data_IF_759698087047
#
_entry.id   IF_759698087047
#
_cell.length_a   1.000
_cell.length_b   1.000
_cell.length_c   1.000
_cell.angle_alpha   90.00
_cell.angle_beta   90.00
_cell.angle_gamma   90.00
#
_symmetry.space_group_name_H-M   'P 1'
#
loop_
_entity.id
_entity.type
_entity.pdbx_description
1 polymer ?
#
# COMPACT_ATOMS: atom_id res chain seq x y z
N UNK A 1 18.72 -6.76 6.96
CA UNK A 1 19.42 -7.22 5.74
C UNK A 1 19.18 -8.16 4.76
N UNK A 2 17.42 -8.03 4.46
CA UNK A 2 16.85 -9.27 3.87
C UNK A 2 17.51 -8.77 2.31
N UNK A 3 17.59 -7.85 1.95
CA UNK A 3 17.54 -7.19 0.18
C UNK A 3 19.55 -7.10 -0.19
N UNK A 4 20.00 -7.94 0.58
CA UNK A 4 21.57 -8.21 0.13
C UNK A 4 22.12 -6.98 -0.54
N UNK A 5 21.66 -5.97 0.41
CA UNK A 5 22.30 -4.80 0.21
C UNK A 5 22.02 -3.76 -0.73
N UNK A 6 21.21 -3.55 -0.74
CA UNK A 6 19.35 -2.90 -1.67
C UNK A 6 18.95 -2.41 -0.92
N UNK A 7 18.41 -1.33 -2.09
CA UNK A 7 17.24 0.11 -1.00
C UNK A 7 16.54 0.70 -2.13
N UNK A 8 15.15 0.67 -2.04
CA UNK A 8 14.36 2.00 -2.69
C UNK A 8 15.01 3.12 -2.90
N UNK A 9 15.13 3.20 -4.46
CA UNK A 9 15.53 4.37 -5.08
C UNK A 9 14.43 5.47 -4.67
N UNK A 10 14.93 6.30 -3.50
CA UNK A 10 13.81 7.91 -3.72
C UNK A 10 14.18 8.64 -4.32
N UNK A 11 13.63 9.65 -4.61
CA UNK A 11 13.26 10.71 -5.35
C UNK A 11 14.11 11.96 -3.78
N UNK A 12 15.05 12.79 -4.53
CA UNK A 12 15.89 13.69 -3.25
C UNK A 12 15.69 14.72 -3.95
N UNK A 13 15.51 15.87 -3.31
CA UNK A 13 15.66 17.38 -3.47
C UNK A 13 17.18 17.70 -3.62
N UNK A 14 17.22 19.33 -4.09
CA UNK A 14 18.72 19.66 -3.92
C UNK A 14 19.57 19.33 -2.60
N UNK A 15 18.91 18.94 -1.59
CA UNK A 15 19.64 18.97 -0.12
C UNK A 15 19.95 17.55 -0.18
N UNK A 16 19.30 16.95 -0.84
CA UNK A 16 19.74 15.42 -0.57
C UNK A 16 18.95 14.32 -0.03
N UNK A 17 18.05 15.38 0.70
CA UNK A 17 16.33 14.53 1.30
C UNK A 17 15.15 14.00 0.57
N UNK A 18 14.71 13.10 1.28
CA UNK A 18 13.92 12.35 0.56
C UNK A 18 12.60 13.66 -0.37
N UNK A 19 12.31 13.74 -1.24
CA UNK A 19 11.56 14.25 -2.26
C UNK A 19 9.89 14.54 -1.88
N UNK A 20 9.29 15.26 -1.25
CA UNK A 20 8.15 15.01 -0.66
C UNK A 20 7.56 16.58 -0.88
N UNK A 21 6.29 16.26 -1.86
CA UNK A 21 5.26 17.03 -2.31
C UNK A 21 3.84 17.34 -1.54
N UNK A 22 3.83 18.09 -1.02
CA UNK A 22 2.24 18.44 -0.14
C UNK A 22 1.48 18.51 -1.23
N UNK A 23 0.33 17.83 -1.44
CA UNK A 23 -0.72 18.49 -2.36
C UNK A 23 -1.87 18.85 -1.55
N UNK A 24 -2.08 20.06 -1.14
CA UNK A 24 -3.61 20.61 -0.46
C UNK A 24 -4.65 19.76 -1.06
N UNK A 25 -5.87 19.19 -0.83
CA UNK A 25 -6.96 19.15 -1.39
C UNK A 25 -8.11 19.78 -0.62
N UNK A 26 -8.68 20.85 -1.15
CA UNK A 26 -9.35 21.12 -0.73
C UNK A 26 -11.21 20.85 -0.83
N UNK A 27 -11.28 19.34 -0.31
CA UNK A 27 -12.38 18.26 -0.57
C UNK A 27 -12.25 17.64 0.72
N UNK A 28 -13.83 17.44 1.24
CA UNK A 28 -14.21 16.37 1.95
C UNK A 28 -14.19 14.97 1.60
N UNK A 29 -14.24 14.21 2.76
CA UNK A 29 -13.72 12.79 2.80
C UNK A 29 -15.48 12.42 2.10
N UNK A 30 -16.25 12.88 1.96
CA UNK A 30 -17.65 12.94 1.20
C UNK A 30 -17.38 12.79 -0.31
N UNK A 31 -16.69 13.72 -0.46
CA UNK A 31 -16.00 13.68 -1.99
C UNK A 31 -15.41 12.54 -2.58
N UNK A 32 -14.35 12.59 -1.48
CA UNK A 32 -13.33 11.10 -1.88
C UNK A 32 -14.38 9.54 -2.12
N UNK A 33 -15.76 9.57 -1.50
CA UNK A 33 -16.35 8.34 -2.21
C UNK A 33 -18.12 8.42 -1.17
N UNK A 34 -19.09 8.49 -1.63
CA UNK A 34 -20.00 8.83 -1.64
C UNK A 34 -20.45 7.33 -1.40
N UNK A 35 -20.84 6.90 0.16
CA UNK A 35 -21.40 5.98 1.25
C UNK A 35 -22.45 5.37 1.08
N UNK A 36 -23.45 6.40 0.61
CA UNK A 36 -24.77 6.22 0.55
C UNK A 36 -25.30 5.64 -0.96
N UNK A 37 -24.59 5.47 -2.29
CA UNK A 37 -24.75 5.03 -3.48
C UNK A 37 -25.06 3.99 -3.15
N UNK A 38 -25.96 3.31 -3.21
CA UNK A 38 -27.09 2.25 -3.72
C UNK A 38 -26.06 1.28 -4.72
N UNK A 39 -25.33 1.32 -5.36
CA UNK A 39 -25.21 0.99 -6.52
C UNK A 39 -24.04 -0.44 -6.15
N UNK A 40 -24.48 -1.65 -6.15
CA UNK A 40 -24.35 -3.18 -5.48
C UNK A 40 -23.41 -3.41 -5.99
N UNK A 41 -23.08 -3.47 -7.27
CA UNK A 41 -22.26 -4.28 -8.36
C UNK A 41 -20.83 -3.17 -8.51
N UNK A 42 -20.26 -2.42 -8.15
CA UNK A 42 -19.37 -1.96 -7.95
C UNK A 42 -18.29 -2.17 -6.98
N UNK A 43 -17.16 -3.01 -6.85
CA UNK A 43 -15.80 -3.00 -6.20
C UNK A 43 -15.75 -1.75 -5.92
N UNK A 44 -15.80 -0.45 -5.47
CA UNK A 44 -15.59 0.69 -5.86
C UNK A 44 -14.29 0.88 -5.03
N UNK A 45 -13.41 1.17 -5.45
CA UNK A 45 -11.89 1.91 -5.12
C UNK A 45 -11.77 3.42 -5.26
N UNK A 46 -13.16 3.85 -4.72
CA UNK A 46 -13.25 5.68 -4.94
C UNK A 46 -12.37 6.35 -4.67
N UNK A 47 -11.55 6.21 -3.53
CA UNK A 47 -11.09 7.22 -2.44
C UNK A 47 -9.34 6.68 -3.75
N UNK A 48 -8.77 5.67 -3.90
CA UNK A 48 -7.60 5.26 -4.34
C UNK A 48 -7.78 6.00 -5.89
N UNK A 49 -8.84 5.57 -6.90
CA UNK A 49 -8.96 6.30 -8.29
C UNK A 49 -9.20 8.06 -8.12
N UNK A 50 -9.75 8.65 -7.21
CA UNK A 50 -9.48 9.41 -7.01
C UNK A 50 -8.41 9.78 -6.64
N UNK A 51 -7.72 9.69 -6.19
CA UNK A 51 -6.23 10.16 -5.43
C UNK A 51 -5.04 9.85 -6.95
N UNK A 52 -5.41 8.64 -7.51
CA UNK A 52 -4.76 8.50 -8.56
C UNK A 52 -5.28 9.57 -9.84
N UNK A 53 -6.57 10.21 -9.85
CA UNK A 53 -6.35 11.44 -10.58
C UNK A 53 -6.35 12.62 -10.56
N UNK A 54 -6.28 12.93 -8.86
CA UNK A 54 -6.00 14.48 -8.58
C UNK A 54 -4.32 14.19 -8.87
N UNK A 55 -3.32 13.31 -8.60
CA UNK A 55 -1.68 12.91 -9.48
C UNK A 55 -1.89 12.89 -10.55
N UNK A 56 -2.64 12.37 -11.31
CA UNK A 56 -2.33 13.00 -12.93
C UNK A 56 -3.02 14.04 -13.06
N UNK A 57 -3.71 15.24 -12.66
CA UNK A 57 -3.94 16.07 -12.71
C UNK A 57 -3.14 16.67 -12.57
N UNK A 58 -2.30 17.01 -11.35
CA UNK A 58 -0.97 17.82 -11.25
C UNK A 58 0.30 17.45 -11.54
N UNK A 59 0.36 16.55 -12.43
CA UNK A 59 1.56 15.88 -12.79
C UNK A 59 2.82 17.19 -13.48
N UNK A 60 2.19 17.90 -13.77
CA UNK A 60 3.78 19.14 -13.55
C UNK A 60 3.96 19.39 -12.70
N UNK A 61 3.58 19.03 -11.53
CA UNK A 61 4.29 19.52 -10.47
C UNK A 61 5.78 18.53 -9.90
N UNK A 62 5.49 16.81 -10.87
CA UNK A 62 6.41 16.18 -10.49
C UNK A 62 7.25 16.22 -11.83
N UNK A 63 8.92 16.19 -11.78
CA UNK A 63 9.71 15.50 -12.41
C UNK A 63 9.48 14.38 -13.50
N UNK A 64 9.75 14.08 -14.60
CA UNK A 64 10.03 12.60 -14.93
C UNK A 64 8.62 11.78 -14.76
N UNK A 65 7.58 12.07 -14.63
CA UNK A 65 6.19 11.63 -13.89
C UNK A 65 6.02 10.34 -14.25
N UNK A 66 5.98 9.70 -15.32
CA UNK A 66 6.17 8.91 -16.42
C UNK A 66 6.64 7.54 -16.07
N UNK A 67 7.96 8.16 -15.14
CA UNK A 67 8.94 6.59 -14.87
C UNK A 67 9.20 6.62 -13.36
N UNK A 68 8.00 7.63 -12.55
CA UNK A 68 7.72 7.69 -11.23
C UNK A 68 6.74 6.75 -10.32
N UNK A 69 6.84 6.31 -9.28
CA UNK A 69 6.13 5.03 -8.44
C UNK A 69 5.88 6.49 -7.39
N UNK A 70 4.24 6.49 -6.77
CA UNK A 70 4.29 7.83 -5.96
C UNK A 70 4.09 6.92 -4.90
N UNK A 71 4.39 7.03 -3.57
CA UNK A 71 3.94 6.81 -2.28
C UNK A 71 3.06 8.08 -1.95
N UNK A 72 2.23 7.55 -1.30
CA UNK A 72 1.16 8.72 -0.52
C UNK A 72 0.51 8.46 0.71
N UNK A 73 0.77 9.26 1.21
CA UNK A 73 0.43 9.41 2.78
C UNK A 73 -0.86 10.29 2.57
N UNK A 74 -2.19 9.24 2.44
CA UNK A 74 -3.74 10.04 2.27
C UNK A 74 -3.94 10.18 4.33
N UNK A 75 -4.36 11.37 4.68
CA UNK A 75 -4.61 11.71 6.06
C UNK A 75 -6.50 11.55 5.65
N UNK A 76 -6.87 10.24 5.87
CA UNK A 76 -7.93 9.77 5.66
C UNK A 76 -8.35 7.74 5.69
N UNK A 77 -9.47 7.47 4.92
CA UNK A 77 -9.35 6.08 4.73
C UNK A 77 -9.66 5.63 3.82
N UNK A 78 -9.57 4.46 3.41
CA UNK A 78 -10.63 3.97 2.25
C UNK A 78 -12.14 3.63 2.46
N UNK A 79 -13.16 3.87 1.28
CA UNK A 79 -14.48 3.98 1.63
C UNK A 79 -14.70 2.70 0.77
N UNK A 80 -15.05 1.45 1.36
CA UNK A 80 -15.44 0.38 0.78
C UNK A 80 -16.75 -0.12 1.39
N UNK A 81 -17.37 -0.41 0.65
CA UNK A 81 -18.83 -0.95 0.94
C UNK A 81 -19.15 -2.57 1.77
N UNK A 82 -18.71 -3.31 1.57
CA UNK A 82 -18.78 -4.48 2.23
C UNK A 82 -17.66 -5.23 2.79
N UNK A 83 -16.77 -4.73 3.07
CA UNK A 83 -15.13 -5.38 3.82
C UNK A 83 -15.06 -5.04 5.43
N UNK A 84 -15.62 -6.09 6.11
CA UNK A 84 -15.47 -6.37 7.61
C UNK A 84 -13.74 -5.97 7.92
N UNK A 85 -12.66 -5.81 7.08
CA UNK A 85 -11.28 -5.79 7.84
C UNK A 85 -10.83 -4.34 7.54
N UNK A 86 -9.74 -4.05 8.58
CA UNK A 86 -9.24 -2.56 7.91
C UNK A 86 -8.01 -2.69 6.93
N UNK A 87 -8.13 -1.46 6.51
CA UNK A 87 -7.21 -1.47 5.00
C UNK A 87 -6.51 -0.03 5.78
N UNK A 88 -5.12 -0.09 6.29
CA UNK A 88 -4.22 0.86 6.23
C UNK A 88 -3.74 1.22 5.01
N UNK A 89 -3.38 0.56 3.78
CA UNK A 89 -2.61 0.66 3.02
C UNK A 89 -4.10 -0.08 1.60
N UNK A 90 -3.24 0.35 0.32
CA UNK A 90 -3.51 -0.06 -1.22
C UNK A 90 -2.83 0.32 -2.15
N UNK A 91 -2.88 -0.37 -3.41
CA UNK A 91 -1.84 -0.45 -4.46
C UNK A 91 -2.95 -1.04 -5.30
N UNK A 92 -2.21 -0.39 -6.85
CA UNK A 92 -2.89 -1.41 -7.81
C UNK A 92 -1.43 -2.17 -8.56
N UNK A 93 -1.66 -3.63 -8.11
CA UNK A 93 -0.86 -4.41 -8.97
C UNK A 93 -0.03 -3.69 -10.25
N UNK A 94 1.31 -3.80 -10.16
CA UNK A 94 1.75 -2.77 -10.95
C UNK A 94 1.45 -1.77 -11.32
N UNK A 95 0.50 -0.78 -10.76
CA UNK A 95 0.19 0.41 -10.82
C UNK A 95 1.38 1.78 -10.26
N UNK A 96 0.81 2.92 -10.70
CA UNK A 96 1.56 4.27 -10.30
C UNK A 96 1.96 4.91 -8.76
N UNK A 97 1.09 3.68 -8.01
CA UNK A 97 0.40 4.97 -6.43
C UNK A 97 0.47 3.46 -5.53
N UNK A 98 1.24 3.63 -4.38
CA UNK A 98 0.97 2.84 -3.11
C UNK A 98 0.37 4.07 -2.36
N UNK A 99 -0.54 3.69 -1.74
CA UNK A 99 -1.44 4.82 -0.77
C UNK A 99 -1.04 4.08 1.08
N UNK A 100 -0.65 4.62 1.66
CA UNK A 100 -0.81 4.49 2.98
C UNK A 100 -2.19 5.80 3.65
N UNK A 101 -3.15 4.82 4.42
CA UNK A 101 -4.36 5.63 4.92
C UNK A 101 -3.64 6.27 6.09
N UNK A 102 -4.03 6.96 7.10
CA UNK A 102 -3.27 7.52 7.80
C UNK A 102 -4.61 6.59 8.90
N UNK A 103 -6.05 6.51 8.30
CA UNK A 103 -7.07 6.14 9.11
C UNK A 103 -7.49 4.86 8.60
N UNK A 104 -8.28 3.80 9.09
CA UNK A 104 -9.18 2.80 9.20
C UNK A 104 -10.57 2.88 9.57
N UNK A 105 -11.67 2.84 9.25
CA UNK A 105 -12.88 2.94 9.42
C UNK A 105 -13.30 1.27 9.11
N UNK A 106 -13.87 0.85 10.83
CA UNK A 106 -14.31 -0.88 10.79
C UNK A 106 -16.18 -0.10 10.71
N UNK A 107 -16.91 -1.47 10.04
CA UNK A 107 -18.17 -1.59 10.15
C UNK A 107 -18.42 -2.45 10.65
N UNK A 108 -19.47 -2.50 11.34
CA UNK A 108 -20.26 -3.82 11.62
C UNK A 108 -20.87 -3.77 11.12
N UNK A 109 -21.13 -5.11 10.52
CA UNK A 109 -22.27 -5.76 9.61
C UNK A 109 -23.21 -5.89 10.73
N UNK A 110 -24.32 -5.50 10.20
CA UNK A 110 -26.02 -5.25 11.02
C UNK A 110 -27.32 -5.66 10.46
N UNK A 111 -27.10 -6.83 9.55
CA UNK A 111 -28.56 -7.33 8.96
C UNK A 111 -27.91 -6.77 7.13
N UNK A 112 -29.04 -6.86 6.50
CA UNK A 112 -29.40 -6.54 4.94
C UNK A 112 -28.80 -4.98 4.68
N UNK A 113 -29.23 -4.13 5.58
CA UNK A 113 -28.81 -2.72 5.64
C UNK A 113 -28.01 -2.35 5.93
N UNK A 114 -27.18 -1.75 5.18
CA UNK A 114 -25.85 -1.08 5.89
C UNK A 114 -26.28 0.00 6.46
N UNK A 115 -26.69 -0.13 8.13
CA UNK A 115 -26.85 1.53 9.00
C UNK A 115 -25.37 1.47 9.36
N UNK A 116 -24.94 3.11 8.92
CA UNK A 116 -24.23 3.59 9.46
C UNK A 116 -24.37 3.44 11.22
N UNK A 117 -23.73 2.39 11.74
CA UNK A 117 -24.40 2.17 13.31
C UNK A 117 -23.32 3.38 13.77
N UNK A 118 -23.87 3.98 15.05
CA UNK A 118 -23.63 5.21 16.14
C UNK A 118 -22.37 4.72 16.61
N UNK A 119 -21.58 3.26 16.23
CA UNK A 119 -20.77 2.71 16.85
C UNK A 119 -19.47 2.35 15.58
N UNK A 120 -19.56 3.55 14.56
CA UNK A 120 -18.87 3.24 13.63
C UNK A 120 -17.27 3.78 14.49
N UNK A 121 -15.88 2.64 14.76
CA UNK A 121 -14.82 3.30 14.81
C UNK A 121 -13.75 3.44 13.99
N UNK A 122 -13.25 4.67 13.72
CA UNK A 122 -12.11 5.12 13.34
C UNK A 122 -10.92 4.70 13.84
N UNK A 123 -9.85 3.80 13.41
CA UNK A 123 -8.85 3.44 13.88
C UNK A 123 -7.67 4.43 13.58
N UNK A 124 -7.04 4.38 14.25
CA UNK A 124 -5.79 4.99 13.59
C UNK A 124 -4.88 4.00 13.05
N UNK A 125 -4.40 4.35 11.62
CA UNK A 125 -3.45 3.21 11.33
C UNK A 125 -1.98 3.50 11.33
N UNK A 126 -1.53 4.80 12.12
CA UNK A 126 -0.86 5.10 12.94
C UNK A 126 -0.50 4.99 14.52
N UNK A 127 -1.68 4.13 14.68
CA UNK A 127 -1.97 3.99 16.32
C UNK A 127 -0.37 4.01 16.94
N UNK A 128 -0.12 4.46 18.76
CA UNK A 128 0.74 4.45 19.34
C UNK A 128 1.32 3.14 19.51
N UNK A 129 0.35 2.04 19.74
CA UNK A 129 1.33 0.37 19.28
C UNK A 129 2.11 0.53 18.21
N UNK A 130 1.74 0.73 16.95
CA UNK A 130 2.57 0.81 16.09
C UNK A 130 4.00 1.71 15.96
N UNK A 131 3.92 3.10 17.06
CA UNK A 131 4.64 3.77 17.19
C UNK A 131 5.58 3.04 18.67
N UNK A 132 5.40 2.20 19.74
CA UNK A 132 5.97 1.59 20.62
C UNK A 132 6.87 0.53 19.89
N UNK A 133 6.58 -0.36 19.03
CA UNK A 133 7.02 -1.17 18.05
C UNK A 133 8.43 -0.09 17.54
N UNK A 134 8.74 0.74 17.38
CA UNK A 134 9.61 1.19 16.59
C UNK A 134 10.76 1.87 17.94
N UNK A 135 10.49 1.65 19.48
CA UNK A 135 11.66 1.42 20.35
C UNK A 135 12.38 0.70 20.13
N UNK A 136 12.40 -0.83 19.80
CA UNK A 136 12.93 -1.81 19.54
C UNK A 136 14.13 -2.19 18.01
N UNK A 137 14.16 -0.64 17.52
CA UNK A 137 14.42 -1.03 16.06
C UNK A 137 14.04 -2.29 14.82
N UNK A 138 12.74 -2.78 15.63
CA UNK A 138 12.54 -3.55 14.28
C UNK A 138 11.18 -2.88 13.52
N UNK A 139 10.80 -2.96 12.37
CA UNK A 139 10.01 -2.75 11.69
C UNK A 139 8.72 -3.30 11.74
N UNK A 140 7.62 -1.92 12.31
CA UNK A 140 6.24 -2.11 12.56
C UNK A 140 5.72 -2.02 11.54
N UNK A 141 3.95 -2.39 11.78
CA UNK A 141 3.25 -2.67 11.36
C UNK A 141 2.88 -1.65 10.12
N UNK A 142 2.77 -0.62 10.45
CA UNK A 142 2.86 0.78 9.42
C UNK A 142 4.11 0.67 7.99
N UNK A 143 5.48 0.65 8.67
CA UNK A 143 6.34 0.00 7.62
C UNK A 143 6.00 -1.04 7.01
N UNK A 144 5.41 -2.15 7.40
CA UNK A 144 5.55 -3.83 6.79
C UNK A 144 4.17 -3.01 5.55
N UNK A 145 3.00 -2.30 5.89
CA UNK A 145 2.37 -2.11 5.24
C UNK A 145 2.45 -1.37 3.81
N UNK A 146 3.68 -0.17 4.48
CA UNK A 146 3.67 0.97 3.27
C UNK A 146 4.68 0.16 2.41
N UNK A 147 5.70 -0.92 3.01
CA UNK A 147 6.21 -1.67 1.90
C UNK A 147 5.51 -2.66 1.24
N UNK A 148 4.62 -2.99 1.58
CA UNK A 148 3.42 -3.88 1.10
C UNK A 148 2.92 -3.46 -0.46
N UNK A 149 2.45 -2.13 0.13
CA UNK A 149 1.68 -1.92 -1.17
C UNK A 149 2.84 -0.83 -2.20
N UNK A 150 4.02 -0.57 -1.86
CA UNK A 150 4.88 -0.27 -2.62
C UNK A 150 5.56 -1.75 -3.30
N UNK A 151 5.75 -3.07 -3.42
CA UNK A 151 5.83 -4.25 -3.55
C UNK A 151 4.69 -4.46 -4.83
N UNK A 152 3.48 -4.04 -4.48
CA UNK A 152 2.43 -4.25 -5.43
C UNK A 152 2.70 -3.24 -6.38
N UNK A 153 2.48 -2.02 -6.05
CA UNK A 153 3.23 -0.99 -7.34
C UNK A 153 3.87 -1.42 -8.13
N UNK A 154 4.94 -1.59 -7.79
CA UNK A 154 6.15 -2.53 -8.52
C UNK A 154 5.95 -3.34 -9.30
N UNK A 155 4.67 -4.16 -8.74
CA UNK A 155 4.42 -5.45 -9.86
C UNK A 155 4.76 -6.75 -9.29
N UNK A 156 4.53 -6.92 -7.67
CA UNK A 156 5.22 -8.14 -7.23
C UNK A 156 3.88 -8.81 -6.47
N UNK A 157 4.13 -9.86 -5.59
CA UNK A 157 4.54 -11.14 -6.36
C UNK A 157 3.71 -11.44 -7.74
N UNK A 158 4.20 -11.18 -8.99
CA UNK A 158 3.93 -11.81 -10.26
C UNK A 158 3.24 -12.97 -10.45
N UNK A 159 2.33 -12.92 -11.55
CA UNK A 159 1.76 -14.33 -11.65
C UNK A 159 2.48 -15.61 -12.00
N UNK A 160 3.33 -15.79 -11.83
CA UNK A 160 4.54 -17.13 -12.18
C UNK A 160 5.34 -17.41 -10.74
N UNK A 161 5.27 -16.62 -9.62
CA UNK A 161 5.80 -16.70 -8.31
C UNK A 161 4.51 -17.94 -7.69
N UNK A 162 5.87 -18.92 -7.46
CA UNK A 162 5.28 -20.16 -6.90
C UNK A 162 4.07 -20.05 -5.71
N UNK A 163 4.16 -19.67 -4.86
CA UNK A 163 2.76 -19.41 -3.84
C UNK A 163 2.18 -18.45 -3.92
N UNK A 164 1.86 -17.57 -5.52
CA UNK A 164 1.29 -16.58 -5.23
C UNK A 164 -0.58 -16.71 -5.66
N UNK A 165 -1.30 -16.37 -4.63
CA UNK A 165 -2.84 -16.24 -4.48
C UNK A 165 -3.22 -14.82 -4.57
N UNK A 166 -3.94 -14.31 -6.16
CA UNK A 166 -4.09 -13.14 -6.04
C UNK A 166 -3.34 -11.50 -5.66
N UNK A 167 -2.14 -11.83 -6.22
CA UNK A 167 -0.73 -10.77 -6.12
C UNK A 167 -0.40 -11.42 -4.31
N UNK A 168 -0.74 -12.12 -3.73
CA UNK A 168 -0.25 -12.46 -2.26
C UNK A 168 0.51 -13.81 -2.31
N UNK A 169 1.28 -13.51 -1.68
CA UNK A 169 2.15 -14.82 -0.81
C UNK A 169 1.21 -15.64 -0.06
N UNK A 170 1.16 -17.01 0.03
CA UNK A 170 0.06 -18.00 0.71
C UNK A 170 1.27 -18.79 1.75
N UNK A 171 2.48 -19.07 1.42
CA UNK A 171 3.08 -20.29 2.06
C UNK A 171 3.33 -20.04 3.76
N UNK A 172 3.45 -18.03 3.45
CA UNK A 172 4.35 -18.42 4.91
C UNK A 172 3.62 -16.72 5.40
N UNK A 173 2.70 -16.90 6.63
CA UNK A 173 1.86 -15.65 7.48
C UNK A 173 3.27 -14.53 7.40
N UNK A 174 4.34 -14.97 7.76
CA UNK A 174 5.59 -13.78 7.97
C UNK A 174 5.83 -12.79 7.29
N UNK A 175 6.14 -13.38 5.69
CA UNK A 175 6.12 -12.66 4.55
C UNK A 175 4.95 -11.62 4.12
N UNK A 176 5.98 -10.69 4.04
CA UNK A 176 5.82 -9.20 3.73
C UNK A 176 4.21 -9.11 2.91
N UNK A 177 4.47 -10.02 1.61
CA UNK A 177 3.33 -10.00 0.94
C UNK A 177 2.43 -11.17 0.89
N UNK A 178 2.38 -11.54 2.39
CA UNK A 178 1.06 -12.51 2.79
C UNK A 178 -0.10 -11.22 2.79
N UNK A 179 -1.48 -11.80 2.91
CA UNK A 179 -2.56 -11.66 2.68
C UNK A 179 -2.97 -10.73 4.03
N UNK A 180 -2.20 -11.28 5.24
CA UNK A 180 -2.55 -11.26 6.88
C UNK A 180 -1.56 -10.89 7.34
N UNK A 181 -1.64 -10.52 8.34
CA UNK A 181 -0.75 -9.18 9.41
C UNK A 181 0.11 -10.51 10.38
N UNK A 182 1.71 -9.93 10.26
CA UNK A 182 2.39 -10.76 10.66
C UNK A 182 3.39 -10.74 10.18
N UNK A 183 3.38 -9.57 9.46
CA UNK A 183 4.91 -9.05 8.23
C UNK A 183 6.31 -8.98 8.72
N UNK A 184 7.31 -9.90 8.64
CA UNK A 184 8.39 -9.10 9.22
C UNK A 184 9.49 -9.80 8.26
N UNK A 185 9.35 -10.42 6.90
CA UNK A 185 10.21 -10.93 6.01
C UNK A 185 9.64 -10.59 4.69
N UNK A 186 11.14 -9.98 3.91
CA UNK A 186 11.06 -9.66 2.58
C UNK A 186 11.20 -11.63 1.44
N UNK A 187 10.06 -11.94 1.18
CA UNK A 187 10.01 -13.30 0.29
C UNK A 187 10.75 -14.18 0.83
N UNK A 188 9.78 -14.67 2.05
CA UNK A 188 10.48 -15.33 3.36
C UNK A 188 11.60 -16.90 2.90
N UNK A 189 11.01 -17.57 1.76
CA UNK A 189 11.71 -18.33 1.31
C UNK A 189 12.84 -18.00 -0.25
N UNK A 190 12.78 -16.92 -0.62
CA UNK A 190 13.75 -16.35 -1.64
C UNK A 190 12.83 -17.24 -2.92
N UNK A 191 11.40 -17.88 -2.72
CA UNK A 191 10.74 -18.85 -3.86
C UNK A 191 9.66 -17.85 -4.47
N UNK A 192 9.32 -16.63 -4.30
CA UNK A 192 8.21 -16.28 -4.68
C UNK A 192 8.08 -14.56 -5.85
N UNK A 193 9.24 -13.85 -4.60
CA UNK A 193 9.48 -12.61 -5.65
C UNK A 193 10.62 -11.68 -5.84
N UNK A 194 11.59 -12.39 -4.67
CA UNK A 194 12.98 -11.43 -4.75
C UNK A 194 14.10 -12.35 -4.37
N UNK A 195 14.97 -12.33 -5.54
CA UNK A 195 16.14 -13.03 -5.61
C UNK A 195 16.17 -14.86 -5.53
N UNK A 196 14.74 -15.04 -6.22
CA UNK A 196 14.48 -16.01 -6.68
C UNK A 196 15.02 -16.56 -8.14
N UNK A 197 14.82 -18.31 -8.29
CA UNK A 197 15.90 -18.69 -9.17
C UNK A 197 14.23 -19.38 -9.94
N UNK A 198 13.55 -18.98 -9.99
CA UNK A 198 12.40 -19.14 -11.24
C UNK A 198 12.14 -18.60 -12.49
N UNK A 199 12.93 -19.75 -13.53
CA UNK A 199 12.65 -19.26 -14.93
C UNK A 199 11.70 -18.46 -15.56
N UNK A 200 12.53 -17.50 -16.48
CA UNK A 200 11.07 -16.19 -16.97
C UNK A 200 9.93 -15.63 -16.00
N UNK A 201 10.66 -15.69 -15.04
CA UNK A 201 9.42 -14.49 -13.78
C UNK A 201 10.23 -13.55 -13.09
N UNK A 202 9.53 -12.35 -13.20
CA UNK A 202 10.53 -10.90 -12.92
C UNK A 202 10.73 -11.29 -11.54
N UNK A 203 11.99 -10.76 -10.85
CA UNK A 203 12.83 -10.93 -9.64
C UNK A 203 12.49 -9.02 -9.44
N UNK A 204 11.95 -9.14 -8.10
CA UNK A 204 12.07 -7.99 -8.12
C UNK A 204 13.68 -6.87 -7.24
N UNK A 205 14.63 -8.20 -7.04
CA UNK A 205 16.34 -7.94 -6.85
C UNK A 205 16.66 -6.84 -8.17
N UNK A 206 15.99 -7.76 -9.57
CA UNK A 206 16.55 -6.61 -10.96
C UNK A 206 15.13 -5.79 -11.40
N UNK A 207 14.77 -4.97 -9.81
CA UNK A 207 14.06 -3.84 -10.45
C UNK A 207 14.47 -2.57 -10.46
N UNK A 208 14.70 -1.49 -11.42
CA UNK A 208 15.11 -0.64 -11.97
C UNK A 208 14.81 0.35 -10.52
N UNK A 209 14.13 0.07 -9.60
CA UNK A 209 13.54 0.67 -8.29
C UNK A 209 14.38 0.71 -7.43
N UNK A 210 15.32 -0.56 -7.11
CA UNK A 210 15.84 -0.88 -6.15
C UNK A 210 17.37 0.14 -6.57
N UNK A 211 18.29 0.16 -5.73
CA UNK A 211 19.93 0.22 -5.53
C UNK A 211 20.55 -0.51 -4.65
N UNK A 212 22.23 -0.59 -4.89
CA UNK A 212 22.90 -0.75 -4.48
C UNK A 212 23.18 -0.19 -3.39
N UNK A 213 23.28 -0.71 -2.00
CA UNK A 213 24.24 0.44 -0.82
C UNK A 213 25.37 0.07 -1.48
N UNK A 214 26.35 1.53 -1.43
CA UNK A 214 27.67 1.74 -1.61
C UNK A 214 28.35 1.60 -0.26
#
# INVERSE_FOLDING_TARGET
KQTSNQEIRFDRNINGEIDVTFLRVNKTMDWFGDLHKKDKSKNITEVSNKIEKLINDNRNLFNNFSSKKFIIFFEGWEKRKYIDYDICGKSRFNGNIAIYFTYSRFKKYIGEDLILSKNDRIFSCTHKDHLNDMKDVTFGDAEATILHEIIHALGFPSSCSTNNKFFHVTDNKSDIMHKQSGKKYLDYNNDDYYNHELDNCPDLKNSNFLKEFL
#
